data_IF_699236697479
#
_entry.id   IF_699236697479
#
_cell.length_a   1.000
_cell.length_b   1.000
_cell.length_c   1.000
_cell.angle_alpha   90.00
_cell.angle_beta   90.00
_cell.angle_gamma   90.00
#
_symmetry.space_group_name_H-M   'P 1'
#
loop_
_entity.id
_entity.type
_entity.pdbx_description
1 polymer ?
#
# COMPACT_ATOMS: atom_id res chain seq x y z
N UNK A 1 -9.95 -5.00 1.65
CA UNK A 1 -9.53 -3.44 2.43
C UNK A 1 -9.28 -3.54 3.98
N UNK A 2 -7.65 -2.87 4.33
CA UNK A 2 -7.53 -2.78 5.56
C UNK A 2 -8.55 -2.27 6.76
N UNK A 3 -9.09 -3.32 7.71
CA UNK A 3 -9.83 -3.03 9.03
C UNK A 3 -8.94 -1.72 9.93
N UNK A 4 -9.72 -0.72 9.94
CA UNK A 4 -9.24 0.82 10.74
C UNK A 4 -9.73 0.40 12.31
N UNK A 5 -8.82 0.32 13.49
CA UNK A 5 -9.27 0.68 14.55
C UNK A 5 -10.15 1.53 14.78
N UNK A 6 -10.82 1.42 15.95
CA UNK A 6 -11.89 2.34 16.61
C UNK A 6 -11.44 3.82 16.66
N UNK A 7 -10.22 3.71 17.36
CA UNK A 7 -9.67 4.93 17.79
C UNK A 7 -9.01 5.63 17.19
N UNK A 8 -8.92 4.96 15.81
CA UNK A 8 -8.44 6.33 14.38
C UNK A 8 -9.68 6.93 13.71
N UNK A 9 -10.83 6.36 13.84
CA UNK A 9 -12.20 6.80 13.37
C UNK A 9 -12.25 8.21 13.25
N UNK A 10 -12.21 9.13 14.20
CA UNK A 10 -12.00 10.84 14.17
C UNK A 10 -11.24 11.43 13.10
N UNK A 11 -10.01 11.19 12.95
CA UNK A 11 -8.61 11.11 12.12
C UNK A 11 -8.83 10.95 10.30
N UNK A 12 -9.44 9.88 10.41
CA UNK A 12 -9.71 9.37 8.88
C UNK A 12 -10.89 10.09 8.14
N UNK A 13 -11.47 11.02 8.30
CA UNK A 13 -12.19 11.54 7.80
C UNK A 13 -11.12 12.66 6.62
N UNK A 14 -11.16 11.43 4.95
CA UNK A 14 -10.20 11.45 3.85
C UNK A 14 -9.19 11.59 4.11
N UNK A 15 -8.05 10.76 4.85
CA UNK A 15 -6.71 10.86 4.57
C UNK A 15 -6.90 9.82 2.83
N UNK A 16 -5.94 10.34 2.25
CA UNK A 16 -5.63 9.66 1.27
C UNK A 16 -4.13 9.70 1.31
N UNK A 17 -3.91 8.25 1.39
CA UNK A 17 -2.31 7.57 1.19
C UNK A 17 -1.90 7.53 0.03
N UNK A 18 -0.79 7.65 -0.64
CA UNK A 18 -0.11 6.84 -1.82
C UNK A 18 1.02 6.26 -1.68
N UNK A 19 1.01 4.62 -1.93
CA UNK A 19 2.14 3.63 -1.40
C UNK A 19 2.59 3.02 -2.86
N UNK A 20 4.03 3.29 -2.72
CA UNK A 20 4.49 2.77 -4.34
C UNK A 20 5.09 0.84 -3.50
N UNK A 21 5.02 0.16 -5.03
CA UNK A 21 5.23 -0.98 -4.62
C UNK A 21 6.25 -1.30 -5.64
N UNK A 22 7.42 -1.88 -5.24
CA UNK A 22 7.68 -2.32 -6.05
C UNK A 22 7.83 -3.57 -6.25
N UNK A 23 7.91 -3.95 -7.53
CA UNK A 23 7.63 -5.66 -7.47
C UNK A 23 8.59 -6.13 -8.45
N UNK A 24 9.35 -7.29 -7.61
CA UNK A 24 10.35 -7.19 -8.33
C UNK A 24 10.17 -9.03 -8.97
N UNK A 25 11.51 -9.22 -10.24
CA UNK A 25 10.89 -10.20 -11.00
C UNK A 25 10.75 -11.61 -10.11
N UNK A 26 11.26 -12.00 -9.33
CA UNK A 26 11.02 -13.31 -8.58
C UNK A 26 9.99 -13.07 -7.58
N UNK A 27 9.06 -12.12 -7.83
CA UNK A 27 7.71 -12.05 -6.87
C UNK A 27 7.84 -11.36 -5.39
N UNK A 28 8.81 -11.06 -4.85
CA UNK A 28 9.01 -10.05 -3.58
C UNK A 28 8.49 -9.15 -4.28
N UNK A 29 7.69 -8.42 -2.90
CA UNK A 29 7.84 -7.04 -2.75
C UNK A 29 8.16 -5.79 -1.74
N UNK A 30 8.25 -4.70 -2.23
CA UNK A 30 9.13 -3.25 -1.38
C UNK A 30 8.02 -2.55 -1.28
N UNK A 31 7.20 -2.00 -0.70
CA UNK A 31 6.17 -0.68 -0.21
C UNK A 31 6.85 0.40 0.30
N UNK A 32 6.68 1.46 0.29
CA UNK A 32 7.31 2.48 0.38
C UNK A 32 5.42 3.40 0.96
N UNK A 33 5.23 4.55 1.65
CA UNK A 33 4.61 5.68 0.89
C UNK A 33 4.92 6.93 0.45
N UNK A 34 4.68 6.97 -1.02
CA UNK A 34 5.17 7.98 -1.47
C UNK A 34 4.66 9.68 -1.35
N UNK A 35 3.51 8.99 -0.71
CA UNK A 35 2.33 10.65 0.12
C UNK A 35 1.92 10.00 1.10
N UNK A 36 2.62 9.83 2.18
CA UNK A 36 2.23 9.30 3.54
C UNK A 36 0.82 10.63 3.78
N UNK A 37 -0.03 9.74 4.88
CA UNK A 37 -0.56 10.63 5.58
C UNK A 37 -0.45 11.64 7.03
N UNK A 38 -0.82 12.79 7.26
CA UNK A 38 -0.72 13.21 8.32
C UNK A 38 -0.41 12.33 9.40
N UNK A 39 -1.00 11.49 9.72
CA UNK A 39 -0.71 10.28 11.14
C UNK A 39 0.07 9.77 10.92
N UNK A 40 1.29 9.44 11.27
CA UNK A 40 2.44 8.41 11.36
C UNK A 40 1.77 6.92 11.89
N UNK A 41 0.40 7.23 12.82
CA UNK A 41 -0.15 5.48 13.03
C UNK A 41 -0.59 4.67 12.03
N UNK A 42 -1.07 5.87 11.43
CA UNK A 42 -2.16 5.38 9.64
C UNK A 42 -1.13 4.78 8.90
N UNK A 43 -0.19 5.34 8.78
CA UNK A 43 1.33 5.38 8.08
C UNK A 43 1.52 3.93 8.38
N UNK A 44 1.88 3.73 9.19
CA UNK A 44 2.86 2.24 9.71
C UNK A 44 1.69 1.02 9.86
N UNK A 45 0.52 1.26 10.17
CA UNK A 45 -0.81 0.24 10.05
C UNK A 45 -1.09 0.22 8.17
N UNK A 46 -1.08 0.93 7.30
CA UNK A 46 -0.91 1.03 5.67
C UNK A 46 0.45 0.22 5.61
N UNK A 47 1.55 0.30 6.15
CA UNK A 47 2.95 -0.39 5.64
C UNK A 47 2.64 -1.94 6.23
N UNK A 48 2.54 -2.09 7.14
CA UNK A 48 2.02 -3.35 7.87
C UNK A 48 0.98 -4.15 6.91
N UNK A 49 0.11 -3.48 6.69
CA UNK A 49 -1.29 -4.46 5.66
C UNK A 49 -0.43 -4.60 4.61
N UNK A 50 -0.10 -3.49 3.61
CA UNK A 50 0.44 -3.72 2.17
C UNK A 50 1.46 -4.62 2.20
N UNK A 51 2.76 -4.50 2.71
CA UNK A 51 3.28 -5.90 3.03
C UNK A 51 3.18 -6.88 2.79
N UNK A 52 1.91 -7.39 3.27
CA UNK A 52 0.92 -8.27 3.24
C UNK A 52 1.18 -9.19 1.83
N UNK A 53 0.02 -8.06 0.95
CA UNK A 53 -0.15 -8.17 -0.34
C UNK A 53 0.84 -9.41 -1.17
N UNK A 54 0.27 -10.03 -2.18
CA UNK A 54 1.41 -10.85 -2.76
C UNK A 54 0.83 -10.06 -4.40
N UNK A 55 1.42 -10.22 -5.25
CA UNK A 55 1.49 -9.35 -6.49
C UNK A 55 2.27 -10.55 -7.29
N UNK A 56 1.77 -10.72 -8.75
CA UNK A 56 2.23 -11.28 -9.96
C UNK A 56 3.48 -10.29 -10.49
N UNK A 57 4.67 -10.52 -11.10
CA UNK A 57 5.49 -9.77 -11.69
C UNK A 57 4.63 -9.28 -12.64
N UNK A 58 5.60 -7.96 -13.18
CA UNK A 58 4.70 -7.58 -14.77
C UNK A 58 5.66 -9.22 -15.55
N UNK A 59 5.32 -9.08 -16.68
CA UNK A 59 5.82 -10.31 -17.45
C UNK A 59 5.47 -9.33 -19.10
N UNK A 60 7.64 -9.35 -19.48
CA UNK A 60 7.62 -8.94 -20.68
C UNK A 60 8.36 -10.17 -21.67
N UNK A 61 7.36 -10.40 -22.45
CA UNK A 61 8.35 -11.49 -23.77
C UNK A 61 7.96 -12.94 -23.03
N UNK A 62 7.22 -12.48 -21.87
CA UNK A 62 7.17 -14.24 -21.54
C UNK A 62 8.09 -14.43 -20.23
N UNK A 63 9.02 -13.47 -20.21
CA UNK A 63 9.99 -13.36 -18.38
C UNK A 63 9.45 -12.32 -17.45
N UNK A 64 9.61 -12.83 -16.35
CA UNK A 64 8.52 -11.89 -15.09
C UNK A 64 10.15 -10.82 -15.18
N UNK A 65 9.34 -9.44 -15.47
CA UNK A 65 10.65 -8.45 -14.96
C UNK A 65 9.98 -7.18 -13.89
N UNK A 66 10.78 -6.75 -13.66
CA UNK A 66 10.32 -5.83 -12.21
C UNK A 66 9.71 -4.17 -13.17
N UNK A 67 8.95 -4.01 -11.92
CA UNK A 67 7.81 -3.08 -11.75
C UNK A 67 7.49 -2.44 -10.70
N UNK A 68 6.95 -1.13 -11.41
CA UNK A 68 6.44 -0.49 -9.98
C UNK A 68 5.30 -0.03 -10.43
N UNK A 69 4.56 0.10 -8.64
CA UNK A 69 3.08 0.59 -9.00
C UNK A 69 2.42 1.49 -7.99
N UNK A 70 2.13 2.48 -8.43
CA UNK A 70 1.52 3.75 -7.30
C UNK A 70 -0.10 3.17 -7.40
N UNK A 71 0.14 2.73 -5.99
CA UNK A 71 -1.78 2.62 -5.66
C UNK A 71 -1.89 3.66 -4.46
N UNK A 72 -3.22 3.76 -4.77
CA UNK A 72 -3.85 4.99 -4.04
C UNK A 72 -5.24 4.21 -2.81
N UNK A 73 -4.46 4.69 -1.99
CA UNK A 73 -5.38 4.14 -0.32
C UNK A 73 -6.11 5.24 0.30
N UNK A 74 -7.83 4.72 -0.24
CA UNK A 74 -8.71 5.42 0.45
C UNK A 74 -8.86 4.82 2.09
N UNK A 75 -9.47 5.74 2.67
CA UNK A 75 -9.65 5.35 4.16
C UNK A 75 -11.03 5.34 4.35
N UNK A 76 -12.32 4.75 4.23
CA UNK A 76 -13.23 4.78 4.67
C UNK A 76 -13.82 3.87 6.11
N UNK A 77 -14.60 5.13 6.37
CA UNK A 77 -14.62 5.00 7.96
C UNK A 77 -16.44 4.63 7.59
N UNK A 78 -17.30 3.45 8.04
CA UNK A 78 -18.21 3.03 8.08
C UNK A 78 -18.79 3.23 9.70
#
# INVERSE_FOLDING_TARGET
>A
MPSLPDDLREDSYQAIAVARFDIHADGTIEVELSKPTQNPRLNALLLETLSKWRFFPAMQGGHPVESHQDVRVHFNVS
#
